data_IF_753845993103
#
_entry.id   IF_753845993103
#
_cell.length_a   1.000
_cell.length_b   1.000
_cell.length_c   1.000
_cell.angle_alpha   90.00
_cell.angle_beta   90.00
_cell.angle_gamma   90.00
#
_symmetry.space_group_name_H-M   'P 1'
#
loop_
_entity.id
_entity.type
_entity.pdbx_description
1 polymer ?
#
# COMPACT_ATOMS: atom_id res chain seq x y z
N UNK A 1 -8.33 4.26 6.17
CA UNK A 1 -8.53 3.29 6.38
C UNK A 1 -7.81 3.25 8.32
N UNK A 2 -6.44 3.96 8.76
CA UNK A 2 -6.03 4.38 9.57
C UNK A 2 -6.35 4.99 10.66
N UNK A 3 -7.22 6.28 10.02
CA UNK A 3 -7.49 7.32 10.89
C UNK A 3 -8.56 6.89 11.66
N UNK A 4 -10.22 5.55 10.35
CA UNK A 4 -11.17 4.92 10.87
C UNK A 4 -10.84 4.70 11.88
N UNK A 5 -9.95 3.25 11.88
CA UNK A 5 -9.70 2.46 12.97
C UNK A 5 -9.22 3.28 14.38
N UNK A 6 -8.61 4.73 14.18
CA UNK A 6 -8.33 4.96 15.36
C UNK A 6 -9.35 6.06 16.03
N UNK A 7 -10.53 6.17 15.38
CA UNK A 7 -11.47 7.13 15.75
C UNK A 7 -12.82 6.16 15.96
N UNK A 8 -12.50 4.79 15.41
CA UNK A 8 -13.69 3.34 15.78
C UNK A 8 -14.64 3.97 14.71
N UNK A 9 -14.84 4.55 13.68
CA UNK A 9 -16.06 4.85 12.84
C UNK A 9 -15.28 5.12 11.45
N UNK A 10 -15.75 4.56 10.46
CA UNK A 10 -15.36 4.93 9.13
C UNK A 10 -15.08 6.69 8.43
N UNK A 11 -13.86 7.05 8.32
CA UNK A 11 -13.50 8.45 8.12
C UNK A 11 -13.66 8.53 6.32
N UNK A 12 -13.82 9.83 6.47
CA UNK A 12 -13.63 10.41 4.77
C UNK A 12 -12.26 11.29 4.48
N UNK A 13 -11.37 10.11 3.83
CA UNK A 13 -10.25 11.01 3.51
C UNK A 13 -10.45 12.24 1.89
N UNK A 14 -9.89 13.09 2.36
CA UNK A 14 -9.80 14.72 1.23
C UNK A 14 -8.66 13.99 -0.37
N UNK A 15 -8.97 13.31 -0.89
CA UNK A 15 -8.61 13.31 -1.86
C UNK A 15 -8.28 14.17 -2.73
N UNK A 16 -8.73 15.24 -2.41
CA UNK A 16 -8.31 16.44 -3.79
C UNK A 16 -7.29 16.91 -3.29
N UNK A 17 -6.80 16.87 -1.99
CA UNK A 17 -6.18 18.22 -1.49
C UNK A 17 -4.72 16.82 -0.78
N UNK A 18 -5.22 15.39 -1.00
CA UNK A 18 -4.36 13.88 -0.84
C UNK A 18 -3.70 13.57 -1.70
N UNK A 19 -3.26 13.95 -3.20
CA UNK A 19 -2.91 13.29 -3.82
C UNK A 19 -1.34 11.99 -3.81
N UNK A 20 -1.61 10.99 -4.21
CA UNK A 20 -0.71 9.75 -3.50
C UNK A 20 -0.55 9.42 -5.38
N UNK A 21 0.68 8.73 -5.88
CA UNK A 21 1.01 7.69 -7.02
C UNK A 21 -0.06 6.39 -7.03
N UNK A 22 -0.65 6.03 -5.51
CA UNK A 22 -1.20 4.95 -4.99
C UNK A 22 -2.75 5.20 -5.39
N UNK A 23 -2.99 5.67 -6.47
CA UNK A 23 -4.10 6.56 -6.73
C UNK A 23 -5.64 5.32 -6.49
N UNK A 24 -5.30 4.03 -6.83
CA UNK A 24 -6.41 2.75 -6.64
C UNK A 24 -6.56 2.91 -5.40
N UNK A 25 -5.84 3.25 -4.47
CA UNK A 25 -6.07 3.41 -3.01
C UNK A 25 -6.40 4.35 -2.28
N UNK A 26 -6.81 5.26 -2.70
CA UNK A 26 -7.17 6.76 -2.62
C UNK A 26 -8.79 6.94 -2.91
N UNK A 27 -9.47 5.65 -1.91
CA UNK A 27 -10.96 6.37 -1.99
C UNK A 27 -11.40 6.73 -0.75
N UNK A 28 -12.19 7.65 -1.13
CA UNK A 28 -12.77 9.42 -0.34
C UNK A 28 -13.44 8.03 0.93
N UNK A 29 -13.70 6.81 1.25
CA UNK A 29 -14.26 6.50 2.18
C UNK A 29 -14.10 4.84 2.56
N UNK A 30 -13.87 4.44 3.71
CA UNK A 30 -13.51 3.00 4.02
C UNK A 30 -15.40 2.82 3.98
N UNK A 31 -15.58 1.64 3.00
CA UNK A 31 -17.08 0.91 3.00
C UNK A 31 -17.07 0.31 4.40
N UNK A 32 -18.37 0.96 4.94
CA UNK A 32 -18.92 0.15 6.29
C UNK A 32 -18.51 -1.34 6.50
N UNK A 33 -18.98 -2.22 5.45
CA UNK A 33 -18.70 -3.66 5.67
C UNK A 33 -17.16 -3.59 5.58
N UNK A 34 -16.21 -3.12 4.73
CA UNK A 34 -14.63 -3.57 4.77
C UNK A 34 -14.60 -2.60 5.69
N UNK A 35 -14.52 -1.90 6.63
CA UNK A 35 -14.71 -1.29 8.08
C UNK A 35 -14.34 -2.35 9.33
N UNK A 36 -15.52 -2.76 9.22
CA UNK A 36 -15.84 -4.29 10.18
C UNK A 36 -14.93 -5.01 9.68
N UNK A 37 -14.78 -5.52 8.96
CA UNK A 37 -14.01 -6.99 8.62
C UNK A 37 -12.08 -6.42 9.01
N UNK A 38 -11.69 -5.37 9.02
CA UNK A 38 -10.68 -4.56 9.20
C UNK A 38 -10.32 -4.52 10.55
N UNK A 39 -11.64 -4.22 11.24
CA UNK A 39 -11.40 -3.94 12.54
C UNK A 39 -11.73 -5.29 13.22
N UNK A 40 -12.03 -6.47 12.80
CA UNK A 40 -11.90 -7.80 13.48
C UNK A 40 -11.31 -8.19 13.06
N UNK A 41 -10.28 -8.47 11.93
CA UNK A 41 -9.79 -9.31 11.08
C UNK A 41 -8.15 -8.92 11.22
N UNK A 42 -7.74 -7.28 11.23
CA UNK A 42 -6.57 -6.97 10.63
C UNK A 42 -5.97 -6.47 11.81
N UNK A 43 -4.29 -7.45 12.55
CA UNK A 43 -3.69 -6.77 13.29
C UNK A 43 -2.92 -5.56 13.19
N UNK A 44 -2.61 -4.98 12.20
CA UNK A 44 -1.88 -3.43 12.24
C UNK A 44 -2.24 -3.15 10.90
N UNK A 45 -1.72 -1.90 10.71
CA UNK A 45 -2.02 -1.33 9.50
C UNK A 45 -0.79 0.00 9.25
N UNK A 46 0.27 -0.14 8.30
CA UNK A 46 1.28 0.22 8.30
C UNK A 46 1.23 1.36 7.29
N UNK A 47 1.30 2.55 7.66
CA UNK A 47 1.35 3.39 6.69
C UNK A 47 2.84 3.94 5.90
N UNK A 48 3.35 3.97 4.51
CA UNK A 48 3.78 3.99 3.98
C UNK A 48 3.73 5.53 3.02
N UNK A 49 5.09 5.99 2.79
CA UNK A 49 5.48 7.19 2.18
C UNK A 49 5.41 6.77 0.52
N UNK A 50 5.35 7.98 0.05
CA UNK A 50 5.58 7.94 -1.90
C UNK A 50 7.12 7.59 -2.30
N UNK A 51 7.60 8.21 -1.24
CA UNK A 51 9.19 7.31 -1.73
C UNK A 51 9.26 6.10 -1.48
N UNK A 52 9.15 5.97 -0.45
CA UNK A 52 9.08 4.39 0.03
C UNK A 52 8.59 2.93 -0.78
N UNK A 53 7.05 3.59 -1.48
CA UNK A 53 6.48 3.13 -2.74
C UNK A 53 6.87 3.16 -3.78
N UNK A 54 7.62 3.97 -4.18
CA UNK A 54 8.68 4.46 -5.70
C UNK A 54 10.05 3.08 -5.34
N UNK A 55 10.99 3.90 -4.43
CA UNK A 55 11.70 2.91 -4.37
C UNK A 55 11.45 1.02 -3.86
N UNK A 56 10.10 0.68 -3.58
CA UNK A 56 10.14 -0.69 -3.81
C UNK A 56 9.11 -1.08 -4.96
N UNK A 57 8.50 -0.39 -5.86
CA UNK A 57 8.05 -0.26 -7.12
C UNK A 57 9.73 -0.89 -7.61
N UNK A 58 10.50 -0.09 -7.58
CA UNK A 58 12.21 -0.10 -8.43
C UNK A 58 12.81 -1.15 -7.90
N UNK A 59 12.48 -2.04 -6.66
CA UNK A 59 12.93 -2.86 -6.08
C UNK A 59 12.18 -3.98 -6.94
N UNK A 60 10.69 -4.38 -6.88
CA UNK A 60 9.63 -5.21 -7.63
C UNK A 60 10.58 -5.26 -9.09
N UNK A 61 10.55 -3.98 -9.88
CA UNK A 61 10.96 -3.99 -11.20
C UNK A 61 11.81 -4.99 -11.77
N UNK A 62 13.15 -4.17 -10.70
CA UNK A 62 14.84 -4.81 -10.85
C UNK A 62 15.09 -5.74 -10.51
N UNK A 63 14.84 -6.69 -9.32
CA UNK A 63 14.85 -7.50 -8.53
C UNK A 63 14.05 -9.18 -8.91
N UNK A 64 12.68 -8.58 -8.59
CA UNK A 64 11.49 -9.95 -9.01
C UNK A 64 11.09 -10.09 -10.34
N UNK A 65 11.37 -8.84 -11.11
CA UNK A 65 10.72 -8.96 -12.53
C UNK A 65 9.41 -8.95 -12.73
N UNK A 66 8.91 -7.75 -11.60
CA UNK A 66 7.19 -8.03 -11.63
C UNK A 66 7.17 -6.27 -11.97
N UNK A 67 6.47 -6.10 -12.80
CA UNK A 67 5.37 -4.75 -13.01
C UNK A 67 4.36 -4.84 -12.60
N UNK A 68 4.58 -4.20 -11.23
CA UNK A 68 2.85 -3.71 -10.51
C UNK A 68 2.98 -2.34 -10.81
N UNK A 69 1.51 -1.79 -10.64
CA UNK A 69 1.14 -0.33 -10.06
C UNK A 69 1.96 -0.06 -8.77
N UNK A 70 1.63 1.41 -8.89
CA UNK A 70 2.40 1.74 -7.53
C UNK A 70 1.80 1.57 -6.16
N UNK A 71 -0.14 1.50 -6.33
CA UNK A 71 -0.64 0.71 -5.23
C UNK A 71 -0.15 -0.60 -4.71
N UNK A 72 -0.41 -0.91 -5.88
CA UNK A 72 0.25 -2.97 -5.47
C UNK A 72 1.73 -2.62 -4.89
N UNK A 73 2.78 -1.75 -5.22
CA UNK A 73 3.95 -1.77 -4.43
C UNK A 73 3.77 -1.54 -2.96
N UNK A 74 3.09 -0.91 -2.55
CA UNK A 74 2.90 -0.42 -0.95
C UNK A 74 3.24 -1.80 -0.01
N UNK A 75 2.38 -3.03 -0.43
CA UNK A 75 1.95 -4.03 0.14
C UNK A 75 3.94 -4.64 0.13
N UNK A 76 5.19 -3.97 -0.32
CA UNK A 76 5.95 -4.89 -0.30
C UNK A 76 7.13 -3.55 0.70
N UNK A 77 6.41 -2.48 0.63
CA UNK A 77 7.41 -1.72 1.65
C UNK A 77 7.90 -1.72 2.97
N UNK A 78 6.74 -2.51 3.94
CA UNK A 78 7.13 -2.93 5.48
C UNK A 78 8.34 -3.95 5.30
N UNK A 79 8.52 -4.74 4.30
CA UNK A 79 9.39 -5.89 4.36
C UNK A 79 10.75 -4.89 4.09
N UNK A 80 10.73 -4.13 2.83
CA UNK A 80 11.72 -3.42 2.37
C UNK A 80 12.51 -2.87 3.14
N UNK A 81 11.84 -2.11 3.99
CA UNK A 81 12.30 -0.67 4.86
C UNK A 81 12.20 -1.51 6.06
N UNK A 82 12.09 -2.46 6.65
CA UNK A 82 12.00 -3.53 7.86
C UNK A 82 11.09 -2.88 9.19
N UNK A 83 9.91 -2.60 8.25
CA UNK A 83 8.47 -2.14 9.04
C UNK A 83 8.20 -3.12 10.10
N UNK A 84 8.40 -4.44 9.65
CA UNK A 84 7.85 -5.57 10.57
C UNK A 84 8.71 -6.20 11.54
N UNK A 85 8.70 -6.50 12.18
CA UNK A 85 9.56 -7.41 13.13
C UNK A 85 9.75 -8.82 13.14
N UNK A 86 10.39 -8.96 11.70
CA UNK A 86 10.32 -10.51 11.62
C UNK A 86 11.50 -11.10 11.57
N UNK A 87 11.68 -12.21 12.23
CA UNK A 87 13.01 -12.76 12.03
C UNK A 87 13.25 -13.79 11.14
N UNK A 88 14.59 -14.34 10.83
CA UNK A 88 14.96 -14.65 9.77
C UNK A 88 14.38 -16.30 9.61
N UNK A 89 13.53 -16.57 10.59
CA UNK A 89 12.82 -17.68 10.07
C UNK A 89 11.30 -17.33 10.32
N UNK A 90 11.00 -16.33 9.98
CA UNK A 90 9.89 -15.86 9.56
C UNK A 90 9.20 -16.06 7.96
N UNK A 91 8.22 -16.56 7.47
CA UNK A 91 7.31 -16.68 6.18
C UNK A 91 6.41 -15.65 6.37
N UNK A 92 6.92 -14.36 4.89
CA UNK A 92 5.74 -13.65 4.76
C UNK A 92 5.68 -13.90 3.28
N UNK A 93 3.98 -14.11 3.47
CA UNK A 93 3.15 -14.11 2.53
C UNK A 93 2.65 -12.70 2.37
N UNK A 94 2.93 -12.02 0.68
CA UNK A 94 2.52 -10.54 0.04
C UNK A 94 1.75 -10.92 -1.08
N UNK A 95 0.89 -10.27 -0.89
CA UNK A 95 -0.32 -9.58 -1.72
C UNK A 95 0.35 -8.94 -2.54
N UNK A 96 0.47 -9.50 -4.24
CA UNK A 96 1.09 -8.23 -5.03
C UNK A 96 -0.29 -8.04 -6.16
N UNK A 97 -1.46 -7.12 -5.60
CA UNK A 97 -2.97 -6.96 -6.32
C UNK A 97 -2.55 -5.56 -7.49
N UNK A 98 -2.69 -5.65 -8.32
CA UNK A 98 -2.51 -4.43 -9.19
C UNK A 98 -1.44 -4.33 -9.97
N UNK A 99 -1.25 -4.65 -11.39
CA UNK A 99 -0.67 -4.50 -12.80
C UNK A 99 -1.27 -3.50 -13.88
N UNK A 100 -1.75 -2.46 -13.38
CA UNK A 100 -2.42 -1.44 -14.87
C UNK A 100 -1.82 0.02 -15.18
N UNK A 101 -0.68 -0.42 -15.42
CA UNK A 101 0.45 0.74 -15.17
C UNK A 101 0.92 0.63 -16.95
N UNK A 102 1.30 1.83 -17.55
CA UNK A 102 1.75 2.17 -18.83
C UNK A 102 3.55 1.97 -18.73
N UNK A 103 4.54 1.96 -19.50
CA UNK A 103 5.75 2.36 -19.78
C UNK A 103 5.83 4.48 -18.75
N UNK A 104 5.01 5.07 -19.74
CA UNK A 104 5.30 6.23 -19.61
C UNK A 104 4.74 6.45 -18.16
N UNK A 105 3.88 5.95 -17.42
CA UNK A 105 4.02 6.10 -16.27
C UNK A 105 5.06 5.95 -15.16
N UNK A 106 5.49 4.28 -15.54
CA UNK A 106 6.72 3.86 -15.29
C UNK A 106 8.02 5.07 -15.17
N UNK A 107 7.99 5.46 -16.70
CA UNK A 107 9.40 6.47 -16.58
C UNK A 107 8.94 7.47 -16.07
N UNK A 108 7.95 8.16 -15.57
CA UNK A 108 7.52 9.29 -14.88
C UNK A 108 8.03 9.29 -13.35
N UNK A 109 7.84 8.12 -12.93
CA UNK A 109 8.30 8.10 -11.46
C UNK A 109 9.87 7.43 -11.06
N UNK A 110 10.60 7.18 -12.06
CA UNK A 110 11.92 7.14 -12.00
C UNK A 110 12.89 8.67 -13.26
#
# INVERSE_FOLDING_TARGET
MTNSIKSGKPEIFDTINNKTIADTLAAPFAGKITFEYVKEYVDDIINVSEDEMIESLRMMIERLKIVPEPSASACFVPIVFNKLNLSSKSKCLVVVCGGNIDLKRIKSLF
#
